data_IF_018438918715
#
_entry.id   IF_018438918715
#
_cell.length_a   1.000
_cell.length_b   1.000
_cell.length_c   1.000
_cell.angle_alpha   90.00
_cell.angle_beta   90.00
_cell.angle_gamma   90.00
#
_symmetry.space_group_name_H-M   'P 1'
#
loop_
_entity.id
_entity.type
_entity.pdbx_description
1 polymer ?
#
# COMPACT_ATOMS: atom_id res chain seq x y z
N UNK A 1 -14.36 12.87 -4.79
CA UNK A 1 -14.15 11.54 -5.47
C UNK A 1 -13.43 11.10 -3.96
N UNK A 2 -13.53 9.93 -3.27
CA UNK A 2 -13.36 8.95 -1.88
C UNK A 2 -12.05 8.24 -2.76
N UNK A 3 -10.42 8.33 -2.19
CA UNK A 3 -9.63 7.33 -2.49
C UNK A 3 -9.71 5.78 -2.14
N UNK A 4 -10.11 6.38 -0.17
CA UNK A 4 -10.98 4.72 0.54
C UNK A 4 -12.07 5.19 1.36
N UNK A 5 -13.08 4.16 1.38
CA UNK A 5 -13.84 4.60 2.72
C UNK A 5 -13.84 3.19 3.18
N UNK A 6 -14.35 3.08 3.93
CA UNK A 6 -14.17 2.59 5.38
C UNK A 6 -15.17 2.70 6.52
N UNK A 7 -16.39 1.27 6.43
CA UNK A 7 -17.54 1.81 7.13
C UNK A 7 -17.79 0.84 7.55
N UNK A 8 -17.92 0.84 8.75
CA UNK A 8 -18.08 -0.18 10.15
C UNK A 8 -17.34 -1.32 10.00
N UNK A 9 -16.01 -1.33 10.17
CA UNK A 9 -14.98 -2.24 9.86
C UNK A 9 -14.90 -2.95 10.82
N UNK A 10 -15.00 -4.51 10.88
CA UNK A 10 -15.09 -5.25 11.89
C UNK A 10 -14.22 -6.48 12.06
N UNK A 11 -13.12 -6.24 13.03
CA UNK A 11 -12.15 -7.68 12.37
C UNK A 11 -11.88 -8.55 14.20
N UNK A 12 -12.09 -9.44 14.08
CA UNK A 12 -11.41 -10.18 15.98
C UNK A 12 -10.67 -11.34 15.16
N UNK A 13 -10.08 -11.90 15.87
CA UNK A 13 -8.83 -12.93 16.04
C UNK A 13 -9.29 -13.39 17.27
N UNK A 14 -9.98 -14.99 17.20
CA UNK A 14 -10.31 -15.44 18.18
C UNK A 14 -11.49 -14.98 19.02
N UNK A 15 -11.20 -14.44 20.29
CA UNK A 15 -12.18 -13.66 21.01
C UNK A 15 -11.86 -12.31 21.67
N UNK A 16 -10.63 -11.98 20.69
CA UNK A 16 -10.45 -10.59 20.47
C UNK A 16 -10.78 -10.04 19.77
N UNK A 17 -11.46 -8.77 19.65
CA UNK A 17 -12.16 -7.98 19.13
C UNK A 17 -11.18 -6.84 18.45
N UNK A 18 -10.67 -6.82 17.08
CA UNK A 18 -9.67 -6.00 17.24
C UNK A 18 -9.85 -4.49 16.72
N UNK A 19 -10.80 -4.77 15.77
CA UNK A 19 -12.07 -3.58 15.07
C UNK A 19 -13.24 -3.96 15.50
N UNK A 20 -13.88 -2.73 16.14
CA UNK A 20 -15.23 -2.83 16.52
C UNK A 20 -16.00 -2.18 15.69
N UNK A 21 -16.09 -1.70 14.76
CA UNK A 21 -17.00 -0.51 14.26
C UNK A 21 -16.18 0.61 13.38
N UNK A 22 -15.58 0.45 12.63
CA UNK A 22 -14.36 1.57 12.13
C UNK A 22 -14.67 2.24 11.16
N UNK A 23 -15.03 3.56 11.19
CA UNK A 23 -15.53 4.36 10.10
C UNK A 23 -14.80 5.57 9.73
N UNK A 24 -14.29 6.08 8.49
CA UNK A 24 -13.03 6.56 8.13
C UNK A 24 -13.33 6.62 6.89
N UNK A 25 -13.09 8.29 5.67
CA UNK A 25 -12.92 8.34 4.39
C UNK A 25 -11.51 8.90 4.15
N UNK A 26 -11.20 8.84 3.15
CA UNK A 26 -9.54 9.83 2.70
C UNK A 26 -9.91 10.07 1.48
N UNK A 27 -10.02 11.38 0.99
CA UNK A 27 -10.15 11.88 -0.08
C UNK A 27 -8.97 12.00 -1.39
N UNK A 28 -9.38 12.55 -2.21
CA UNK A 28 -7.97 13.17 -3.15
C UNK A 28 -7.33 14.15 -2.63
N UNK A 29 -6.23 14.22 -2.42
CA UNK A 29 -5.23 15.09 -2.06
C UNK A 29 -4.79 15.43 -0.48
N UNK A 30 -5.81 14.59 0.34
CA UNK A 30 -5.68 14.46 1.80
C UNK A 30 -4.38 13.26 2.16
N UNK A 31 -3.74 13.92 3.37
CA UNK A 31 -3.73 12.69 4.25
C UNK A 31 -4.22 12.47 5.40
N UNK A 32 -4.45 11.70 5.89
CA UNK A 32 -4.86 10.49 6.86
C UNK A 32 -4.22 9.79 8.02
N UNK A 33 -4.14 10.45 9.18
CA UNK A 33 -3.21 9.73 10.28
C UNK A 33 -4.02 8.73 10.62
N UNK A 34 -3.61 6.91 10.88
CA UNK A 34 -3.42 6.48 12.23
C UNK A 34 -2.99 6.39 12.83
N UNK A 35 -3.51 6.91 13.64
CA UNK A 35 -2.85 6.85 15.38
C UNK A 35 -3.13 6.03 16.71
N UNK A 36 -2.16 5.60 17.11
CA UNK A 36 -2.78 4.47 18.26
C UNK A 36 -1.31 3.41 18.70
N UNK A 37 -0.96 3.04 20.47
CA UNK A 37 -0.46 2.12 20.74
C UNK A 37 -0.15 0.88 19.77
N UNK A 38 0.74 -0.14 19.75
CA UNK A 38 0.88 -1.19 19.30
C UNK A 38 -0.29 -2.32 19.57
N UNK A 39 -1.14 -2.69 18.90
CA UNK A 39 -1.99 -3.52 19.23
C UNK A 39 -3.91 -2.71 19.30
N UNK A 40 -3.36 -1.66 18.49
CA UNK A 40 -5.17 -0.35 18.46
C UNK A 40 -5.32 -1.18 17.23
N UNK A 41 -5.03 -2.06 16.01
CA UNK A 41 -5.52 -2.98 15.12
C UNK A 41 -5.08 -2.10 13.64
N UNK A 42 -3.98 -0.64 14.18
CA UNK A 42 -3.47 -0.20 12.55
C UNK A 42 -3.14 -1.09 11.36
N UNK A 43 -2.04 -1.98 12.13
CA UNK A 43 -1.82 -2.94 10.74
C UNK A 43 -3.08 -3.63 10.46
N UNK A 44 -4.01 -4.29 10.80
CA UNK A 44 -5.14 -4.93 10.89
C UNK A 44 -6.12 -3.87 9.54
N UNK A 45 -6.46 -2.76 9.91
CA UNK A 45 -7.01 -1.44 8.84
C UNK A 45 -6.49 -1.54 7.95
N UNK A 46 -5.18 -1.38 7.55
CA UNK A 46 -4.26 -1.21 6.63
C UNK A 46 -4.53 -2.88 6.01
N UNK A 47 -4.19 -3.66 6.22
CA UNK A 47 -4.46 -5.29 5.39
C UNK A 47 -5.57 -5.37 4.69
N UNK A 48 -6.67 -5.32 5.84
CA UNK A 48 -8.48 -5.25 5.37
C UNK A 48 -8.56 -3.86 4.29
N UNK A 49 -8.03 -2.75 4.30
CA UNK A 49 -7.81 -1.80 3.52
C UNK A 49 -7.48 -2.15 2.05
N UNK A 50 -6.26 -3.30 2.09
CA UNK A 50 -5.42 -3.72 0.93
C UNK A 50 -6.25 -4.77 0.46
N UNK A 51 -7.04 -5.48 0.91
CA UNK A 51 -8.30 -7.00 0.57
C UNK A 51 -6.67 -7.86 0.86
N UNK A 52 -6.02 -7.30 1.99
CA UNK A 52 -4.67 -8.61 2.26
C UNK A 52 -5.44 -9.90 3.30
N UNK A 53 -6.58 -9.26 4.31
CA UNK A 53 -6.95 -9.56 5.47
C UNK A 53 -8.89 -9.30 5.15
N UNK A 54 -9.55 -10.46 4.81
CA UNK A 54 -11.07 -10.46 4.94
C UNK A 54 -11.53 -10.06 6.42
N UNK A 55 -12.45 -8.36 6.46
CA UNK A 55 -13.11 -8.17 7.40
C UNK A 55 -13.86 -9.48 7.76
N UNK A 56 -14.53 -9.16 8.83
CA UNK A 56 -15.66 -10.15 9.50
C UNK A 56 -16.76 -9.22 9.46
N UNK A 57 -17.12 -7.65 9.37
CA UNK A 57 -18.37 -7.17 8.90
C UNK A 57 -17.45 -5.62 8.32
N UNK A 58 -18.44 -5.03 7.86
CA UNK A 58 -18.36 -3.36 7.09
C UNK A 58 -18.28 -3.52 5.64
N UNK A 59 -17.54 -2.15 5.11
CA UNK A 59 -17.63 -2.35 3.56
C UNK A 59 -16.43 -0.88 3.51
N UNK A 60 -15.71 -1.57 2.44
CA UNK A 60 -14.29 -1.34 1.97
C UNK A 60 -14.68 -0.79 0.97
N UNK A 61 -14.23 0.61 0.48
CA UNK A 61 -13.84 0.43 -0.97
C UNK A 61 -12.28 1.47 -1.43
N UNK A 62 -11.87 1.03 -2.14
CA UNK A 62 -10.28 1.54 -2.64
C UNK A 62 -10.51 2.04 -3.92
N UNK A 63 -10.05 3.12 -4.44
CA UNK A 63 -10.17 3.65 -5.47
C UNK A 63 -10.99 2.92 -6.08
N UNK A 64 -12.52 3.55 -5.65
CA UNK A 64 -13.75 3.50 -6.20
C UNK A 64 -14.29 1.70 -6.35
N UNK A 65 -13.52 0.76 -6.14
CA UNK A 65 -13.66 -0.31 -5.98
C UNK A 65 -13.78 -1.50 -4.99
N UNK A 66 -15.13 -2.22 -4.71
CA UNK A 66 -14.83 -2.41 -3.43
C UNK A 66 -13.72 -4.29 -3.00
N UNK A 67 -13.65 -4.35 -1.88
CA UNK A 67 -12.72 -4.89 -1.54
C UNK A 67 -13.27 -5.60 -0.09
N UNK A 68 -12.85 -6.88 -0.39
CA UNK A 68 -12.01 -7.67 -1.09
C UNK A 68 -12.60 -8.44 -1.98
N UNK A 69 -13.33 -7.76 -2.36
CA UNK A 69 -13.92 -8.39 -3.96
C UNK A 69 -13.48 -8.15 -5.20
N UNK A 70 -12.61 -6.91 -5.17
CA UNK A 70 -11.52 -6.34 -6.20
C UNK A 70 -10.61 -5.84 -6.25
N UNK A 71 -10.02 -6.56 -4.68
CA UNK A 71 -8.77 -6.25 -4.11
C UNK A 71 -7.79 -5.83 -4.73
N UNK A 72 -7.56 -6.69 -6.11
CA UNK A 72 -6.29 -7.21 -7.07
C UNK A 72 -6.37 -5.81 -7.54
N UNK A 73 -7.85 -5.64 -8.59
CA UNK A 73 -7.30 -4.45 -9.53
C UNK A 73 -7.31 -3.45 -8.80
N UNK A 74 -7.91 -3.30 -7.37
CA UNK A 74 -7.17 -1.58 -6.37
C UNK A 74 -6.35 -1.64 -6.74
N UNK A 75 -5.33 -2.86 -5.78
CA UNK A 75 -4.09 -2.59 -5.59
C UNK A 75 -3.44 -2.01 -6.99
N UNK A 76 -3.70 -2.60 -8.02
CA UNK A 76 -2.91 -1.52 -8.77
C UNK A 76 -2.95 -0.06 -9.04
N UNK A 77 -3.75 0.66 -8.17
CA UNK A 77 -3.71 2.13 -8.08
C UNK A 77 -2.73 2.64 -6.57
N UNK A 78 -2.36 1.63 -5.89
CA UNK A 78 -2.39 1.81 -4.93
C UNK A 78 -0.21 1.90 -4.55
N UNK A 79 0.55 2.51 -4.18
CA UNK A 79 1.81 2.26 -3.29
C UNK A 79 1.86 2.01 -1.85
N UNK A 80 2.62 0.81 -1.72
CA UNK A 80 2.34 0.59 -0.12
C UNK A 80 4.61 1.11 0.13
N UNK A 81 4.31 1.64 1.43
CA UNK A 81 5.69 1.17 1.74
C UNK A 81 5.89 0.44 3.02
N UNK A 82 5.97 -0.36 3.43
CA UNK A 82 5.97 -1.76 4.46
C UNK A 82 7.40 -1.08 5.58
N UNK A 83 6.84 -1.74 6.32
CA UNK A 83 7.28 -1.16 7.53
C UNK A 83 8.98 -2.21 7.56
N UNK A 84 8.77 -3.33 6.95
CA UNK A 84 10.18 -3.94 6.97
C UNK A 84 10.51 -3.69 5.27
N UNK A 85 12.09 -4.34 4.62
CA UNK A 85 12.16 -3.90 4.10
C UNK A 85 11.75 -5.18 2.82
N UNK A 86 11.12 -4.96 1.93
CA UNK A 86 10.89 -5.44 0.60
C UNK A 86 11.48 -5.53 -0.53
N UNK A 87 13.01 -4.82 -0.68
CA UNK A 87 13.52 -5.07 -1.76
C UNK A 87 14.32 -5.92 -2.03
N UNK A 88 14.61 -6.18 -3.35
CA UNK A 88 15.94 -7.41 -3.32
C UNK A 88 17.32 -7.18 -3.14
N UNK A 89 18.24 -7.50 -2.51
CA UNK A 89 19.44 -7.31 -2.21
C UNK A 89 20.44 -7.53 -3.04
N UNK A 90 19.91 -8.59 -3.87
CA UNK A 90 20.93 -9.32 -4.90
C UNK A 90 20.87 -8.00 -6.44
N UNK A 91 19.46 -7.18 -6.46
CA UNK A 91 19.31 -6.18 -7.59
C UNK A 91 19.97 -4.92 -7.12
N UNK A 92 20.26 -4.30 -8.33
CA UNK A 92 20.78 -2.88 -8.24
C UNK A 92 19.29 -1.98 -7.80
N UNK A 93 19.76 -0.95 -7.88
CA UNK A 93 18.45 0.44 -6.80
C UNK A 93 17.51 0.73 -8.41
N UNK A 94 17.93 0.45 -9.45
CA UNK A 94 17.42 0.47 -11.00
C UNK A 94 16.25 -0.46 -11.22
N UNK A 95 17.32 -1.63 -10.96
CA UNK A 95 16.68 -3.03 -11.00
C UNK A 95 15.58 -3.62 -10.24
N UNK A 96 15.29 -3.20 -8.90
CA UNK A 96 14.64 -2.85 -8.35
C UNK A 96 13.38 -2.44 -8.40
N UNK A 97 13.73 -1.06 -8.79
CA UNK A 97 12.61 -0.39 -9.48
C UNK A 97 11.45 -0.57 -10.94
N UNK A 98 12.34 -1.62 -11.63
CA UNK A 98 12.21 -2.14 -12.78
C UNK A 98 11.33 -3.03 -12.88
N UNK A 99 11.73 -4.23 -11.82
CA UNK A 99 10.64 -5.19 -11.33
C UNK A 99 9.39 -4.71 -10.48
N UNK A 100 9.46 -3.36 -9.71
CA UNK A 100 8.10 -3.37 -9.06
C UNK A 100 7.54 -2.07 -10.56
N UNK A 101 8.23 -1.63 -11.16
CA UNK A 101 7.19 -1.56 -12.33
C UNK A 101 6.58 -2.40 -12.81
N UNK A 102 7.05 -3.32 -13.21
CA UNK A 102 6.34 -4.82 -14.05
C UNK A 102 5.21 -5.07 -13.37
N UNK A 103 5.17 -5.17 -11.47
CA UNK A 103 3.96 -5.84 -11.30
C UNK A 103 2.72 -4.29 -11.28
N UNK A 104 3.26 -3.60 -11.07
CA UNK A 104 1.65 -2.29 -11.81
C UNK A 104 1.35 -2.69 -13.36
N UNK A 105 2.13 -3.21 -13.87
CA UNK A 105 1.66 -3.46 -15.29
C UNK A 105 2.23 -2.26 -16.30
N UNK A 106 3.53 -1.56 -15.85
CA UNK A 106 4.11 -0.59 -16.28
C UNK A 106 4.97 -1.10 -17.77
N UNK A 107 5.31 -0.32 -18.47
CA UNK A 107 6.20 -0.83 -19.50
C UNK A 107 8.12 -0.14 -19.55
N UNK A 108 8.59 -0.92 -19.26
CA UNK A 108 10.22 -1.03 -19.27
C UNK A 108 10.36 0.41 -19.45
N UNK A 109 10.26 0.98 -20.74
CA UNK A 109 10.75 1.90 -20.97
C UNK A 109 10.11 3.16 -20.26
N UNK A 110 8.73 2.94 -19.85
CA UNK A 110 8.35 3.97 -19.07
C UNK A 110 8.82 4.06 -17.47
N UNK A 111 9.38 3.07 -16.90
CA UNK A 111 9.69 3.00 -15.73
C UNK A 111 11.26 3.11 -15.71
N UNK A 112 12.16 3.06 -16.98
CA UNK A 112 13.49 3.68 -16.85
C UNK A 112 13.21 5.26 -17.05
N UNK A 113 12.32 5.48 -18.00
CA UNK A 113 12.45 7.18 -17.90
C UNK A 113 12.21 7.71 -16.67
N UNK A 114 11.56 7.09 -15.55
CA UNK A 114 11.19 7.66 -13.96
C UNK A 114 12.25 7.76 -13.36
N UNK A 115 12.97 6.59 -13.17
CA UNK A 115 14.33 6.08 -12.69
C UNK A 115 15.15 7.42 -11.73
N UNK A 116 15.36 7.91 -12.99
CA UNK A 116 16.46 9.11 -12.70
C UNK A 116 15.76 10.19 -11.73
N UNK A 117 14.43 10.70 -12.16
CA UNK A 117 14.06 11.53 -11.15
C UNK A 117 13.38 10.94 -9.86
N UNK A 118 13.17 9.56 -9.36
CA UNK A 118 13.03 9.13 -8.45
C UNK A 118 13.74 8.97 -7.39
N UNK A 119 15.29 8.89 -8.34
CA UNK A 119 16.09 8.65 -7.57
C UNK A 119 17.03 10.03 -6.82
N UNK A 120 16.67 10.80 -7.72
CA UNK A 120 16.93 12.48 -7.45
C UNK A 120 15.67 12.68 -5.99
N UNK A 121 15.06 12.29 -6.41
CA UNK A 121 13.57 12.82 -4.96
C UNK A 121 13.99 11.88 -3.74
N UNK A 122 14.57 10.84 -3.79
CA UNK A 122 15.42 10.04 -3.13
C UNK A 122 16.47 10.28 -2.24
N UNK A 123 16.99 10.89 -2.93
CA UNK A 123 18.59 11.64 -2.66
C UNK A 123 19.08 10.45 -3.04
N UNK A 124 19.37 9.71 -3.85
CA UNK A 124 20.36 8.64 -4.86
C UNK A 124 20.68 8.65 -6.22
N UNK A 125 20.82 10.10 -6.10
CA UNK A 125 20.82 10.46 -7.87
C UNK A 125 22.45 9.70 -7.61
N UNK A 126 23.01 9.18 -9.04
CA UNK A 126 23.74 8.78 -9.22
C UNK A 126 24.29 7.30 -8.85
N UNK A 127 23.47 6.79 -7.86
CA UNK A 127 23.75 5.28 -7.21
C UNK A 127 22.27 4.28 -8.29
N UNK A 128 22.19 4.20 -9.25
CA UNK A 128 21.03 3.82 -10.28
C UNK A 128 21.97 2.40 -9.68
N UNK A 129 22.84 2.16 -10.41
CA UNK A 129 23.74 0.91 -9.88
C UNK A 129 24.14 0.06 -8.97
N UNK A 130 24.08 0.95 -7.56
CA UNK A 130 24.30 0.44 -6.32
C UNK A 130 23.09 -0.65 -5.94
N UNK A 131 23.41 -1.75 -5.42
CA UNK A 131 23.13 -3.10 -4.35
C UNK A 131 22.62 -2.55 -3.09
N UNK A 132 21.60 -2.85 -2.73
CA UNK A 132 20.66 -2.43 -1.49
C UNK A 132 21.69 -3.72 -0.75
N UNK A 133 22.15 -2.89 0.64
CA UNK A 133 22.83 -3.76 1.29
C UNK A 133 22.07 -3.29 3.06
#
# INVERSE_FOLDING_TARGET
METLSVQGLRKSYGDTAVLAGLTFELRRGECYGLLGPNGAGKTTTLRCALGLTAPDAGAIRLSGLPVPERAREARLRVGIVPQMDNLDPDFTAAENLLVYGRYFGMKEREVRSRIPRLLEFAGLAGRADAKIN
#
